data_IF_830899124875
#
_entry.id   IF_830899124875
#
_cell.length_a   1.000
_cell.length_b   1.000
_cell.length_c   1.000
_cell.angle_alpha   90.00
_cell.angle_beta   90.00
_cell.angle_gamma   90.00
#
_symmetry.space_group_name_H-M   'P 1'
#
loop_
_entity.id
_entity.type
_entity.pdbx_description
1 polymer ?
#
# COMPACT_ATOMS: atom_id res chain seq x y z
N UNK A 1 -6.32 2.65 -14.19
CA UNK A 1 -6.33 3.33 -13.99
C UNK A 1 -7.21 3.64 -12.27
N UNK A 2 -6.71 4.25 -11.31
CA UNK A 2 -7.53 4.13 -9.55
C UNK A 2 -9.10 5.00 -10.06
N UNK A 3 -9.13 5.45 -11.20
CA UNK A 3 -10.99 6.59 -11.48
C UNK A 3 -11.70 5.69 -11.72
N UNK A 4 -11.55 4.33 -12.63
CA UNK A 4 -12.33 3.14 -13.19
C UNK A 4 -11.83 2.05 -13.32
N UNK A 5 -12.85 1.33 -13.99
CA UNK A 5 -12.48 -0.49 -14.14
C UNK A 5 -12.84 -0.84 -12.79
N UNK A 6 -12.12 -2.47 -12.88
CA UNK A 6 -12.60 -3.57 -11.87
C UNK A 6 -12.17 -3.28 -10.71
N UNK A 7 -11.50 -2.41 -10.21
CA UNK A 7 -10.75 -1.83 -8.78
C UNK A 7 -11.79 -0.65 -8.30
N UNK A 8 -12.95 -0.49 -8.52
CA UNK A 8 -14.09 -0.27 -8.12
C UNK A 8 -15.14 -0.75 -8.04
N UNK A 9 -15.44 -1.87 -7.90
CA UNK A 9 -16.27 -3.07 -8.36
C UNK A 9 -16.31 -3.78 -7.12
N UNK A 10 -16.90 -4.91 -7.09
CA UNK A 10 -17.19 -5.95 -6.20
C UNK A 10 -17.87 -7.45 -7.11
N UNK A 11 -17.39 -8.35 -7.01
CA UNK A 11 -17.69 -9.27 -7.64
C UNK A 11 -18.20 -10.85 -6.61
N UNK A 12 -19.33 -11.06 -6.84
CA UNK A 12 -19.56 -12.50 -5.14
C UNK A 12 -19.59 -13.35 -6.48
N UNK A 13 -18.75 -14.45 -6.26
CA UNK A 13 -18.99 -16.28 -6.15
C UNK A 13 -19.37 -17.14 -5.53
N UNK A 14 -20.13 -18.03 -5.72
CA UNK A 14 -20.73 -18.97 -5.02
C UNK A 14 -19.64 -20.03 -5.02
N UNK A 15 -19.48 -21.16 -3.87
CA UNK A 15 -18.69 -21.94 -4.20
C UNK A 15 -17.15 -21.84 -4.81
N UNK A 16 -16.79 -20.80 -4.59
CA UNK A 16 -14.86 -20.60 -4.59
C UNK A 16 -13.76 -21.06 -3.89
N UNK A 17 -12.93 -21.65 -4.37
CA UNK A 17 -11.98 -22.01 -3.75
C UNK A 17 -10.80 -20.71 -3.64
N UNK A 18 -10.72 -20.58 -2.49
CA UNK A 18 -9.49 -19.82 -2.08
C UNK A 18 -8.38 -20.10 -2.10
N UNK A 19 -7.14 -20.12 -2.82
CA UNK A 19 -5.74 -20.70 -2.71
C UNK A 19 -4.47 -19.93 -2.09
N UNK A 20 -4.12 -20.40 -0.78
CA UNK A 20 -2.64 -19.85 -0.80
C UNK A 20 -1.41 -20.21 -1.24
N UNK A 21 -0.33 -19.88 -1.29
CA UNK A 21 0.40 -20.04 -2.00
C UNK A 21 1.41 -21.18 -1.45
N UNK A 22 1.68 -22.23 -2.33
CA UNK A 22 2.50 -23.66 -1.45
C UNK A 22 3.61 -23.30 -1.45
N UNK A 23 4.13 -22.35 -2.31
CA UNK A 23 5.95 -22.33 -1.98
C UNK A 23 5.84 -20.20 -1.49
N UNK A 24 7.52 -20.58 -0.89
CA UNK A 24 8.07 -19.12 -0.28
C UNK A 24 8.55 -18.36 -1.69
N UNK A 25 7.80 -17.66 -2.36
CA UNK A 25 8.89 -17.15 -3.86
C UNK A 25 8.22 -15.42 -4.12
N UNK A 26 9.07 -14.51 -4.31
CA UNK A 26 8.57 -13.65 -4.63
C UNK A 26 7.22 -13.34 -5.34
N UNK A 27 6.84 -14.28 -6.59
CA UNK A 27 5.46 -14.34 -7.18
C UNK A 27 5.25 -16.00 -7.00
N UNK A 28 3.94 -16.15 -6.51
CA UNK A 28 3.74 -17.38 -6.70
C UNK A 28 1.92 -17.80 -6.51
N UNK A 29 1.81 -18.76 -7.50
CA UNK A 29 -0.04 -18.73 -7.79
C UNK A 29 -0.44 -18.54 -6.47
N UNK A 30 -1.43 -18.12 -6.27
CA UNK A 30 -2.31 -18.06 -5.25
C UNK A 30 -3.50 -17.02 -5.71
N UNK A 31 -4.40 -17.31 -5.04
CA UNK A 31 -5.89 -16.08 -5.46
C UNK A 31 -7.45 -16.96 -5.24
N UNK A 32 -7.85 -16.98 -6.05
CA UNK A 32 -9.63 -17.63 -6.18
C UNK A 32 -9.63 -18.11 -7.47
N UNK A 33 -10.04 -19.49 -6.95
CA UNK A 33 -10.75 -20.26 -8.28
C UNK A 33 -12.00 -20.59 -8.51
N UNK A 34 -12.31 -20.38 -9.99
CA UNK A 34 -14.30 -20.74 -9.77
C UNK A 34 -13.89 -20.80 -11.60
N UNK A 35 -14.27 -22.03 -11.41
CA UNK A 35 -14.12 -22.97 -13.07
C UNK A 35 -13.19 -21.35 -13.99
N UNK A 36 -12.39 -21.45 -13.34
CA UNK A 36 -10.96 -20.68 -13.41
C UNK A 36 -10.56 -19.66 -13.01
N UNK A 37 -9.14 -19.63 -12.53
CA UNK A 37 -8.54 -18.36 -12.11
C UNK A 37 -9.42 -17.15 -11.84
N UNK A 38 -9.39 -16.44 -11.04
CA UNK A 38 -10.17 -15.28 -10.70
C UNK A 38 -9.22 -14.00 -10.75
N UNK A 39 -9.12 -13.30 -11.86
CA UNK A 39 -7.66 -12.42 -11.84
C UNK A 39 -8.20 -11.21 -11.22
N UNK A 40 -9.33 -10.94 -10.94
CA UNK A 40 -10.00 -9.85 -9.40
C UNK A 40 -9.41 -9.88 -8.26
N UNK A 41 -9.01 -10.98 -7.90
CA UNK A 41 -8.41 -11.54 -7.16
C UNK A 41 -6.86 -11.35 -6.64
N UNK A 42 -6.38 -11.25 -7.57
CA UNK A 42 -5.25 -11.35 -7.94
C UNK A 42 -4.50 -9.73 -7.00
N UNK A 43 -3.37 -10.01 -6.22
CA UNK A 43 -2.79 -8.52 -5.73
C UNK A 43 -1.75 -7.85 -7.06
N UNK A 44 -1.94 -6.80 -7.05
CA UNK A 44 -1.56 -6.06 -8.16
C UNK A 44 -0.35 -5.38 -8.30
N UNK A 45 0.82 -4.91 -9.33
CA UNK A 45 1.79 -3.98 -8.58
C UNK A 45 1.89 -3.13 -10.43
N UNK A 46 1.16 -2.36 -10.87
CA UNK A 46 1.04 -2.13 -12.56
C UNK A 46 0.45 -2.96 -12.95
N UNK A 47 1.08 -3.09 -14.17
CA UNK A 47 0.37 -4.43 -14.84
C UNK A 47 0.35 -5.58 -14.80
N UNK A 48 1.41 -6.30 -13.33
CA UNK A 48 2.29 -7.62 -13.27
C UNK A 48 1.00 -7.93 -11.65
N UNK A 49 0.94 -9.34 -11.96
CA UNK A 49 0.53 -9.79 -10.61
C UNK A 49 1.75 -10.53 -9.76
N UNK A 50 1.38 -9.80 -8.63
CA UNK A 50 1.90 -10.43 -7.29
C UNK A 50 1.76 -12.22 -6.67
N UNK A 51 0.55 -12.15 -7.01
CA UNK A 51 -0.39 -13.58 -7.27
C UNK A 51 -0.29 -14.26 -8.64
N UNK A 52 0.60 -15.13 -9.19
CA UNK A 52 0.30 -15.45 -10.19
C UNK A 52 -1.05 -16.48 -10.29
N UNK A 53 -1.02 -16.38 -11.55
CA UNK A 53 -2.58 -16.96 -11.66
C UNK A 53 -2.49 -18.87 -11.73
N UNK A 54 -3.93 -19.15 -11.16
CA UNK A 54 -3.90 -20.33 -11.01
C UNK A 54 -4.30 -21.63 -12.53
N UNK A 55 -3.25 -22.11 -12.66
CA UNK A 55 -3.21 -23.12 -13.93
C UNK A 55 -4.62 -24.37 -13.34
N UNK A 56 -4.87 -24.62 -12.48
CA UNK A 56 -5.55 -25.87 -12.50
C UNK A 56 -6.69 -25.57 -11.31
N UNK A 57 -7.58 -26.44 -11.52
CA UNK A 57 -8.52 -26.45 -10.23
C UNK A 57 -7.98 -27.00 -8.86
N UNK A 58 -7.64 -26.47 -7.79
CA UNK A 58 -7.27 -26.87 -6.57
C UNK A 58 -8.34 -27.84 -5.80
N UNK A 59 -7.74 -29.08 -5.69
CA UNK A 59 -8.97 -30.21 -4.50
C UNK A 59 -8.78 -29.37 -3.10
N UNK A 60 -10.02 -28.40 -2.38
CA UNK A 60 -10.64 -28.09 -1.70
C UNK A 60 -10.13 -29.10 -0.14
N UNK A 61 -9.70 -28.44 0.85
CA UNK A 61 -8.65 -29.48 2.40
C UNK A 61 -9.93 -29.14 3.13
N UNK A 62 -10.81 -27.99 3.16
CA UNK A 62 -11.79 -27.47 4.10
C UNK A 62 -12.82 -26.85 3.58
N UNK A 63 -13.70 -26.57 4.06
CA UNK A 63 -15.09 -26.09 3.54
C UNK A 63 -15.25 -24.58 4.57
N UNK A 64 -15.49 -23.18 4.34
CA UNK A 64 -15.94 -22.24 5.04
C UNK A 64 -17.55 -21.95 4.62
N UNK A 65 -18.45 -22.12 5.75
CA UNK A 65 -20.06 -21.96 5.17
C UNK A 65 -20.37 -20.11 5.53
N UNK A 66 -21.36 -19.52 4.98
CA UNK A 66 -21.34 -18.59 4.94
C UNK A 66 -21.26 -17.31 4.01
N UNK A 67 -20.98 -16.20 4.46
CA UNK A 67 -20.66 -15.13 3.59
C UNK A 67 -19.36 -14.25 4.05
N UNK A 68 -18.34 -14.59 3.18
CA UNK A 68 -16.98 -14.02 3.29
C UNK A 68 -16.57 -13.14 2.18
N UNK A 69 -15.58 -11.47 2.83
CA UNK A 69 -15.20 -10.97 1.72
C UNK A 69 -13.49 -11.39 1.48
N UNK A 70 -13.14 -11.48 0.37
CA UNK A 70 -11.85 -11.66 0.12
C UNK A 70 -10.66 -10.71 0.17
N UNK A 71 -10.13 -10.21 1.27
CA UNK A 71 -9.07 -9.08 1.04
C UNK A 71 -7.42 -9.29 0.59
N UNK A 72 -7.65 -10.07 -0.06
CA UNK A 72 -6.13 -10.34 -0.62
C UNK A 72 -4.95 -10.70 -0.32
N UNK A 73 -3.97 -10.26 -0.02
CA UNK A 73 -2.49 -10.77 0.23
C UNK A 73 -2.03 -10.53 1.17
N UNK A 74 -1.75 -10.86 2.73
CA UNK A 74 -1.06 -10.61 4.08
C UNK A 74 -0.01 -10.74 3.88
N UNK A 75 0.70 -9.58 3.88
CA UNK A 75 2.18 -8.55 4.13
C UNK A 75 2.26 -8.84 5.58
N UNK A 76 3.44 -9.56 6.04
CA UNK A 76 3.85 -8.94 7.19
C UNK A 76 4.70 -7.99 7.53
N UNK A 77 5.25 -7.25 6.60
CA UNK A 77 6.27 -6.20 6.85
C UNK A 77 5.38 -4.97 6.63
N UNK A 78 5.18 -4.37 7.89
CA UNK A 78 4.18 -2.98 7.95
C UNK A 78 4.05 -2.23 6.63
N UNK A 79 5.26 -1.68 6.05
CA UNK A 79 4.67 -0.87 5.05
C UNK A 79 3.99 -2.00 3.34
N UNK A 80 4.37 -2.66 3.66
CA UNK A 80 3.72 -3.63 2.49
C UNK A 80 1.84 -3.79 3.15
N UNK A 81 1.85 -4.35 4.12
CA UNK A 81 0.78 -4.06 5.19
C UNK A 81 -0.44 -3.21 5.00
N UNK A 82 0.04 -1.76 5.21
CA UNK A 82 -0.67 -0.24 4.86
C UNK A 82 -0.71 -0.39 3.04
N UNK A 83 -0.06 -0.83 2.57
CA UNK A 83 -0.09 -0.20 0.53
C UNK A 83 -0.69 -1.26 0.37
N UNK A 84 -0.84 -2.70 0.42
CA UNK A 84 -1.29 -3.93 -0.52
C UNK A 84 -1.79 -4.89 0.39
N UNK A 85 -2.22 -5.25 1.73
CA UNK A 85 -2.90 -5.86 2.49
C UNK A 85 -4.45 -5.66 2.84
N UNK A 86 -4.33 -4.10 3.52
CA UNK A 86 -5.26 -3.38 3.58
C UNK A 86 -6.09 -2.77 2.73
N UNK A 87 -5.94 -2.76 1.51
CA UNK A 87 -6.43 -2.18 -0.21
C UNK A 87 -7.66 -2.56 -0.39
N UNK A 88 -8.06 -3.54 0.07
CA UNK A 88 -9.65 -3.82 -0.45
C UNK A 88 -10.72 -4.31 0.57
N UNK A 89 -10.10 -3.55 1.71
CA UNK A 89 -11.01 -3.30 3.27
C UNK A 89 -12.08 -2.24 3.17
N UNK A 90 -12.39 -1.64 2.18
CA UNK A 90 -13.45 -0.68 1.60
C UNK A 90 -14.49 -0.96 1.73
N UNK A 91 -14.48 -2.48 1.18
CA UNK A 91 -15.82 -3.22 0.85
C UNK A 91 -16.28 -3.91 2.35
N UNK A 92 -15.45 -3.81 3.72
CA UNK A 92 -15.75 -4.43 4.09
C UNK A 92 -16.71 -3.87 5.50
N UNK A 93 -17.63 -4.78 5.83
CA UNK A 93 -18.91 -4.96 6.72
C UNK A 93 -19.59 -5.72 7.58
N UNK A 94 -20.21 -5.27 8.42
CA UNK A 94 -20.72 -6.47 9.71
C UNK A 94 -21.59 -7.75 8.92
N UNK A 95 -22.18 -7.34 7.67
CA UNK A 95 -22.45 -8.71 6.88
C UNK A 95 -22.04 -9.57 6.48
N UNK A 96 -20.43 -10.00 6.69
CA UNK A 96 -19.79 -10.92 6.19
C UNK A 96 -19.38 -11.84 7.52
N UNK A 97 -19.29 -12.91 7.84
CA UNK A 97 -18.94 -13.86 8.55
C UNK A 97 -17.23 -13.63 9.03
N UNK A 98 -16.25 -13.33 7.68
CA UNK A 98 -15.26 -13.06 8.19
C UNK A 98 -14.45 -12.18 6.89
N UNK A 99 -13.46 -11.88 7.04
CA UNK A 99 -12.25 -11.44 6.22
C UNK A 99 -11.12 -12.32 6.04
N UNK A 100 -10.91 -12.87 4.70
CA UNK A 100 -10.24 -13.90 4.00
C UNK A 100 -8.96 -12.69 4.11
N UNK A 101 -7.70 -13.40 4.20
CA UNK A 101 -6.50 -13.28 3.13
C UNK A 101 -5.45 -14.48 2.99
N UNK A 102 -5.20 -14.36 1.70
CA UNK A 102 -4.27 -15.43 1.52
C UNK A 102 -2.36 -15.09 2.08
N UNK A 103 -2.04 -15.74 2.83
CA UNK A 103 -0.46 -15.38 3.12
C UNK A 103 0.46 -15.28 1.63
N UNK A 104 0.93 -13.89 2.17
CA UNK A 104 2.45 -13.85 1.23
C UNK A 104 3.65 -15.08 1.08
N UNK A 105 3.92 -15.59 2.13
CA UNK A 105 4.19 -16.33 2.03
C UNK A 105 4.26 -17.43 3.29
N UNK A 106 3.90 -19.22 2.64
CA UNK A 106 3.33 -20.30 3.88
C UNK A 106 3.98 -20.01 5.21
N UNK A 107 4.96 -19.31 5.42
CA UNK A 107 5.49 -19.28 7.08
C UNK A 107 4.28 -18.10 7.74
N UNK A 108 4.02 -17.20 6.92
CA UNK A 108 2.44 -15.88 7.49
C UNK A 108 1.47 -16.43 7.96
N UNK A 109 1.38 -17.23 9.14
CA UNK A 109 0.53 -17.78 9.88
C UNK A 109 -0.94 -17.65 10.15
N UNK A 110 -0.80 -15.86 10.89
CA UNK A 110 -1.78 -15.58 11.89
C UNK A 110 -1.12 -13.75 11.52
N UNK A 111 -2.21 -13.22 11.73
CA UNK A 111 -1.79 -11.75 12.39
C UNK A 111 -1.17 -11.23 13.80
N UNK A 112 -0.20 -10.49 14.22
CA UNK A 112 0.19 -10.39 15.01
C UNK A 112 -0.12 -8.97 15.62
N UNK A 113 -0.45 -8.81 16.71
CA UNK A 113 -0.88 -7.79 17.52
C UNK A 113 -0.74 -6.05 17.00
N UNK A 114 0.59 -5.78 16.27
CA UNK A 114 0.30 -4.51 15.72
C UNK A 114 -1.12 -4.53 14.12
N UNK A 115 -0.93 -5.75 13.33
CA UNK A 115 -1.72 -5.75 12.36
C UNK A 115 -3.41 -5.84 12.81
N UNK A 116 -3.41 -6.40 14.65
CA UNK A 116 -5.05 -6.23 14.19
C UNK A 116 -5.32 -5.21 15.18
N UNK A 117 -4.11 -4.36 15.55
CA UNK A 117 -4.43 -2.71 16.41
C UNK A 117 -5.09 -2.18 14.88
N UNK A 118 -4.40 -2.17 13.41
CA UNK A 118 -4.69 -1.59 12.47
C UNK A 118 -6.24 -2.36 12.25
N UNK A 119 -6.35 -3.19 12.03
CA UNK A 119 -7.63 -3.52 11.83
C UNK A 119 -9.05 -2.90 12.67
N UNK A 120 -8.98 -3.21 14.14
CA UNK A 120 -9.51 -2.20 14.95
C UNK A 120 -9.64 -0.61 14.30
N UNK A 121 -8.84 0.04 14.28
CA UNK A 121 -8.19 1.48 13.86
C UNK A 121 -9.17 1.70 12.91
N UNK A 122 -9.48 1.05 11.76
CA UNK A 122 -10.20 1.10 10.46
C UNK A 122 -11.73 0.68 10.71
N UNK A 123 -11.71 0.32 12.05
CA UNK A 123 -13.38 -0.32 12.58
C UNK A 123 -13.40 -2.04 12.10
N UNK A 124 -12.77 -3.02 11.43
CA UNK A 124 -13.04 -4.18 10.95
C UNK A 124 -13.58 -4.90 12.34
N UNK A 125 -14.64 -5.36 12.17
CA UNK A 125 -15.41 -5.79 13.35
C UNK A 125 -15.30 -7.62 12.78
N UNK A 126 -15.46 -7.54 11.83
CA UNK A 126 -15.59 -9.32 11.63
C UNK A 126 -14.34 -9.89 11.64
N UNK A 127 -14.36 -11.41 12.38
CA UNK A 127 -13.08 -11.97 12.31
C UNK A 127 -12.40 -11.80 10.96
N UNK A 128 -11.03 -11.67 11.47
CA UNK A 128 -9.68 -11.70 9.96
C UNK A 128 -9.13 -12.98 10.35
N UNK A 129 -9.14 -13.68 9.26
CA UNK A 129 -8.84 -15.21 9.00
C UNK A 129 -7.47 -15.10 7.89
N UNK A 130 -6.04 -15.86 8.18
CA UNK A 130 -5.61 -16.32 6.72
C UNK A 130 -5.47 -17.54 6.55
N UNK A 131 -6.29 -17.50 5.09
CA UNK A 131 -6.29 -18.96 4.87
C UNK A 131 -4.99 -19.39 4.39
N UNK A 132 -4.77 -20.71 4.90
CA UNK A 132 -3.62 -21.64 4.74
C UNK A 132 -3.45 -22.83 4.16
N UNK A 133 -4.54 -23.22 3.61
CA UNK A 133 -4.70 -24.32 2.98
C UNK A 133 -5.89 -24.17 1.73
N UNK A 134 -6.09 -24.63 0.75
CA UNK A 134 -6.91 -24.68 0.04
C UNK A 134 -8.28 -24.78 0.15
N UNK A 135 -9.59 -23.40 0.66
CA UNK A 135 -10.59 -23.73 1.25
C UNK A 135 -11.44 -23.17 0.06
N UNK A 136 -12.66 -24.23 0.56
CA UNK A 136 -13.77 -24.03 -0.65
C UNK A 136 -14.54 -23.31 0.05
N UNK A 137 -15.35 -21.74 -0.30
CA UNK A 137 -16.26 -20.95 0.57
C UNK A 137 -17.33 -21.08 -0.02
N UNK A 138 -18.61 -20.49 0.76
CA UNK A 138 -19.92 -20.78 -0.05
C UNK A 138 -20.47 -19.49 -0.54
N UNK A 139 -19.97 -18.46 0.05
CA UNK A 139 -20.12 -17.00 -0.72
C UNK A 139 -19.09 -16.25 -0.62
N UNK A 140 -18.18 -15.65 -1.78
CA UNK A 140 -17.07 -15.01 -0.96
C UNK A 140 -17.05 -13.89 -2.48
N UNK A 141 -17.08 -12.99 -1.78
CA UNK A 141 -17.28 -11.53 -2.40
C UNK A 141 -15.54 -10.83 -2.48
N UNK A 142 -15.40 -10.30 -3.78
CA UNK A 142 -14.02 -10.04 -3.81
C UNK A 142 -14.00 -8.49 -4.53
N UNK A 143 -13.82 -7.85 -3.53
CA UNK A 143 -13.70 -6.66 -4.15
C UNK A 143 -12.35 -6.06 -4.97
N UNK A 144 -12.67 -4.84 -5.79
CA UNK A 144 -11.56 -4.50 -6.53
C UNK A 144 -10.35 -4.11 -5.31
N UNK A 145 -9.02 -4.02 -6.16
CA UNK A 145 -7.63 -3.34 -5.60
C UNK A 145 -7.82 -2.25 -5.26
N UNK A 146 -8.26 -1.52 -4.79
CA UNK A 146 -8.73 -0.06 -4.63
C UNK A 146 -7.35 0.83 -4.06
N UNK A 147 -6.69 0.25 -3.25
CA UNK A 147 -4.79 0.65 -2.99
C UNK A 147 -3.76 0.22 -3.68
N UNK A 148 -2.71 0.71 -3.45
CA UNK A 148 -1.30 -0.19 -4.20
C UNK A 148 -0.53 0.82 -4.27
N UNK A 149 0.71 0.26 -4.88
CA UNK A 149 2.14 0.32 -5.40
C UNK A 149 1.90 1.29 -6.77
N UNK A 150 2.31 2.40 -7.23
CA UNK A 150 2.59 2.49 -8.55
C UNK A 150 1.25 4.15 -8.82
N UNK A 151 0.44 3.82 -10.30
CA UNK A 151 -0.45 5.03 -10.90
C UNK A 151 -1.87 4.33 -8.97
N UNK A 152 -2.15 3.15 -8.96
CA UNK A 152 -3.30 3.33 -8.00
C UNK A 152 -3.08 4.03 -6.59
N UNK A 153 -1.79 4.33 -5.80
CA UNK A 153 -1.08 4.90 -4.86
C UNK A 153 -2.05 5.82 -4.68
N UNK A 154 -2.81 6.90 -5.75
CA UNK A 154 -3.80 7.48 -5.62
C UNK A 154 -4.97 7.59 -4.60
N UNK A 155 -5.71 6.06 -4.28
CA UNK A 155 -6.35 5.77 -4.24
C UNK A 155 -7.69 5.15 -4.74
N UNK A 156 -8.77 4.58 -4.90
CA UNK A 156 -9.95 5.18 -5.78
C UNK A 156 -10.80 6.00 -4.83
N UNK A 157 -11.77 6.08 -5.45
CA UNK A 157 -13.31 7.00 -4.51
C UNK A 157 -13.82 6.28 -3.25
N UNK A 158 -13.78 4.87 -3.91
CA UNK A 158 -14.23 3.80 -2.68
C UNK A 158 -13.38 3.51 -1.31
N UNK A 159 -12.11 3.37 -1.56
CA UNK A 159 -10.73 3.25 -0.51
C UNK A 159 -10.64 5.06 -0.34
N UNK A 160 -10.90 5.96 -0.82
CA UNK A 160 -10.55 7.00 -0.18
C UNK A 160 -11.78 7.21 0.83
N UNK A 161 -13.24 6.87 0.15
CA UNK A 161 -14.35 7.11 0.77
C UNK A 161 -14.09 6.49 2.90
N UNK A 162 -13.46 5.03 2.27
CA UNK A 162 -13.45 4.27 3.47
C UNK A 162 -12.37 4.74 4.60
N UNK A 163 -11.32 5.70 3.73
CA UNK A 163 -10.57 6.00 4.83
C UNK A 163 -10.96 7.45 5.55
N UNK A 164 -11.92 8.57 5.34
CA UNK A 164 -12.61 9.25 5.55
C UNK A 164 -13.19 8.80 6.89
N UNK A 165 -14.13 7.68 5.96
CA UNK A 165 -15.41 7.12 7.29
C UNK A 165 -14.75 6.60 8.50
N UNK A 166 -13.23 5.95 8.13
CA UNK A 166 -12.51 5.69 9.23
C UNK A 166 -11.50 6.16 10.11
N UNK A 167 -10.17 6.13 9.75
CA UNK A 167 -9.37 6.79 10.25
C UNK A 167 -9.50 8.70 10.32
N UNK A 168 -10.03 8.84 9.44
CA UNK A 168 -10.50 9.95 9.19
C UNK A 168 -11.38 10.70 9.99
N UNK A 169 -12.13 9.99 10.96
CA UNK A 169 -12.88 10.47 12.08
C UNK A 169 -12.04 10.73 13.26
N UNK A 170 -10.96 9.88 13.06
CA UNK A 170 -9.79 10.07 14.61
C UNK A 170 -9.59 11.98 14.88
N UNK A 171 -9.78 11.54 15.90
CA UNK A 171 -8.95 13.22 16.47
C UNK A 171 -7.44 13.38 16.06
N UNK A 172 -6.69 14.14 15.44
CA UNK A 172 -5.47 14.40 15.41
C UNK A 172 -4.64 14.02 16.63
N UNK A 173 -3.99 13.84 17.39
CA UNK A 173 -3.83 13.76 18.40
C UNK A 173 -1.88 13.72 17.89
N UNK A 174 -1.76 15.04 17.68
CA UNK A 174 -0.20 15.46 17.30
C UNK A 174 0.20 16.76 16.68
N UNK A 175 1.51 17.35 16.87
CA UNK A 175 1.68 18.41 16.36
C UNK A 175 1.48 18.22 15.27
N UNK A 176 1.34 19.49 14.56
CA UNK A 176 0.29 19.99 13.27
C UNK A 176 1.29 19.84 12.12
N UNK A 177 3.03 20.36 12.33
CA UNK A 177 3.63 19.89 11.46
C UNK A 177 4.34 18.61 11.56
N UNK A 178 4.39 17.33 10.78
CA UNK A 178 5.03 15.94 10.91
C UNK A 178 6.19 16.13 10.27
N UNK A 179 7.32 15.14 10.34
CA UNK A 179 7.93 14.55 9.29
C UNK A 179 8.16 13.19 9.13
N UNK A 180 7.96 12.04 8.74
CA UNK A 180 8.09 10.67 8.76
C UNK A 180 9.35 10.69 8.43
N UNK A 181 10.37 10.56 9.55
CA UNK A 181 11.90 10.47 9.25
C UNK A 181 12.43 9.00 9.57
N UNK A 182 13.36 8.62 8.76
CA UNK A 182 14.03 7.48 8.57
C UNK A 182 15.22 7.43 9.14
N UNK A 183 15.74 9.04 9.56
CA UNK A 183 17.74 9.04 10.00
C UNK A 183 17.52 8.10 11.13
N UNK A 184 16.79 7.52 11.93
CA UNK A 184 16.69 6.16 13.14
C UNK A 184 16.91 4.69 12.42
N UNK A 185 16.73 4.86 11.34
CA UNK A 185 16.23 3.66 11.10
C UNK A 185 17.38 3.19 10.30
N UNK A 186 18.02 2.02 10.36
CA UNK A 186 19.12 1.24 10.04
C UNK A 186 18.96 0.44 8.73
N UNK A 187 18.48 0.75 7.66
CA UNK A 187 17.99 0.19 6.21
C UNK A 187 18.28 0.69 5.02
N UNK A 188 17.99 -0.20 4.06
CA UNK A 188 18.21 0.79 2.70
C UNK A 188 17.06 1.37 2.40
N UNK A 189 17.68 2.15 1.61
CA UNK A 189 16.29 2.90 0.67
C UNK A 189 15.47 4.27 1.87
N UNK A 190 17.15 4.80 2.20
CA UNK A 190 16.59 6.44 2.75
C UNK A 190 16.72 7.67 1.93
N UNK A 191 16.63 8.61 2.24
CA UNK A 191 16.80 10.07 1.46
C UNK A 191 18.35 10.21 1.32
N UNK A 192 19.03 10.75 0.22
CA UNK A 192 20.57 10.88 0.45
C UNK A 192 20.44 12.45 1.09
N UNK A 193 21.08 12.73 2.34
CA UNK A 193 21.25 13.75 3.10
C UNK A 193 20.06 13.98 4.17
N UNK A 194 19.38 12.80 4.39
CA UNK A 194 17.77 12.90 4.94
C UNK A 194 18.41 13.66 6.59
N UNK A 195 19.57 13.49 7.35
CA UNK A 195 19.59 14.26 8.34
C UNK A 195 19.91 15.50 8.40
N UNK A 196 20.47 16.05 7.12
CA UNK A 196 20.31 17.85 6.95
C UNK A 196 18.96 18.36 6.38
N UNK A 197 17.97 17.34 5.58
CA UNK A 197 16.48 17.86 5.73
C UNK A 197 15.43 17.58 6.64
N UNK A 198 15.78 16.93 7.62
CA UNK A 198 15.26 16.49 9.00
C UNK A 198 15.72 17.84 10.48
N UNK A 199 16.88 18.38 10.08
CA UNK A 199 17.43 19.44 10.56
C UNK A 199 16.84 20.79 10.43
N UNK A 200 16.51 20.74 8.71
CA UNK A 200 16.33 21.93 8.15
C UNK A 200 14.67 21.79 8.53
N UNK A 201 13.63 21.09 7.95
CA UNK A 201 12.36 20.80 8.81
C UNK A 201 12.09 20.80 10.40
N UNK A 202 13.21 20.50 11.16
CA UNK A 202 12.75 20.83 12.46
C UNK A 202 12.90 22.34 12.61
N UNK A 203 14.14 22.92 12.44
CA UNK A 203 14.18 24.65 12.21
C UNK A 203 12.68 25.53 11.77
N UNK A 204 12.17 24.06 10.74
CA UNK A 204 10.84 25.15 10.07
C UNK A 204 9.78 24.93 11.32
N UNK A 205 9.59 24.27 11.96
CA UNK A 205 8.43 23.91 13.17
C UNK A 205 8.25 22.32 12.72
N UNK A 206 8.81 21.61 12.17
CA UNK A 206 8.33 19.93 11.89
C UNK A 206 8.85 19.44 13.60
N UNK A 207 8.01 18.25 13.65
CA UNK A 207 8.10 17.13 14.41
C UNK A 207 8.51 16.01 14.11
N UNK A 208 9.80 15.83 13.93
CA UNK A 208 10.29 14.50 13.29
C UNK A 208 9.54 13.08 13.99
N UNK A 209 8.75 12.35 13.49
CA UNK A 209 8.03 10.71 13.99
C UNK A 209 8.65 10.20 13.16
N UNK A 210 9.08 9.15 14.58
CA UNK A 210 9.49 7.64 13.82
C UNK A 210 9.36 6.59 14.16
N UNK A 211 8.59 5.86 12.91
CA UNK A 211 7.87 4.46 12.61
C UNK A 211 8.09 3.33 13.65
N UNK A 212 9.55 3.74 13.73
CA UNK A 212 9.76 2.22 14.38
C UNK A 212 9.91 2.10 15.68
N UNK A 213 9.94 3.31 16.22
CA UNK A 213 9.87 3.40 17.57
C UNK A 213 8.42 4.32 17.99
N UNK A 214 7.26 4.34 17.56
CA UNK A 214 6.35 5.02 18.01
C UNK A 214 5.15 3.44 18.28
N UNK A 215 4.30 3.37 19.41
CA UNK A 215 3.76 2.80 18.76
C UNK A 215 2.59 2.91 18.19
N UNK A 216 1.62 1.96 17.42
CA UNK A 216 1.41 2.08 16.13
C UNK A 216 0.09 3.24 15.81
N UNK A 217 -0.60 2.83 17.26
CA UNK A 217 -1.89 3.85 17.66
C UNK A 217 -1.69 5.27 17.08
N UNK A 218 -0.40 5.38 18.21
CA UNK A 218 -0.04 6.85 18.55
C UNK A 218 0.69 7.40 17.01
N UNK A 219 1.24 6.51 16.06
CA UNK A 219 1.28 6.75 14.65
C UNK A 219 0.28 7.55 14.03
N UNK A 220 -0.70 6.75 14.27
CA UNK A 220 -1.33 6.60 13.27
C UNK A 220 -2.74 8.03 13.50
N UNK A 221 -2.64 8.23 14.82
CA UNK A 221 -3.03 9.57 15.73
C UNK A 221 -2.23 11.21 15.57
N UNK A 222 -1.16 10.66 15.26
CA UNK A 222 -0.18 11.49 15.08
C UNK A 222 -0.52 12.28 13.70
N UNK A 223 -0.89 11.60 12.51
CA UNK A 223 -0.93 11.98 10.77
C UNK A 223 -2.00 13.09 11.37
N UNK A 224 -1.49 14.14 10.52
CA UNK A 224 -3.12 15.31 10.14
C UNK A 224 -4.00 15.06 8.84
N UNK A 225 -4.92 14.25 9.22
CA UNK A 225 -5.86 14.23 8.13
C UNK A 225 -6.00 15.33 8.11
N UNK A 226 -5.81 16.42 6.96
CA UNK A 226 -6.76 17.32 6.44
C UNK A 226 -8.13 16.76 5.05
N UNK A 227 -9.14 17.55 5.34
CA UNK A 227 -9.93 17.22 4.07
C UNK A 227 -9.45 18.62 3.15
N UNK A 228 -9.10 17.36 1.80
CA UNK A 228 -9.13 18.65 1.04
C UNK A 228 -9.89 19.52 0.32
N UNK A 229 -10.59 20.52 0.73
CA UNK A 229 -10.68 21.50 -0.79
C UNK A 229 -9.62 22.06 -1.11
N UNK A 230 -9.03 21.41 -2.23
CA UNK A 230 -8.34 22.26 -2.80
C UNK A 230 -8.59 21.69 -4.39
N UNK A 231 -9.06 23.66 -5.17
CA UNK A 231 -9.13 23.47 -6.21
C UNK A 231 -7.12 23.54 -6.83
N UNK A 232 -7.00 22.83 -7.96
CA UNK A 232 -5.88 22.98 -8.36
C UNK A 232 -5.68 24.09 -8.88
N UNK A 233 -4.68 24.80 -8.23
CA UNK A 233 -3.83 25.46 -8.86
C UNK A 233 -3.03 25.63 -9.99
N UNK A 234 -3.48 26.43 -10.75
CA UNK A 234 -2.54 26.96 -12.08
C UNK A 234 -1.42 27.36 -11.55
N UNK A 235 -0.54 26.84 -12.15
CA UNK A 235 0.96 26.43 -12.43
C UNK A 235 1.04 27.59 -13.54
N UNK A 236 1.69 29.38 -14.02
CA UNK A 236 1.89 29.84 -14.84
C UNK A 236 3.00 29.18 -15.26
N UNK A 237 3.26 28.77 -16.41
CA UNK A 237 4.67 29.03 -17.26
C UNK A 237 5.33 29.80 -16.91
N UNK A 238 6.31 29.89 -16.85
CA UNK A 238 7.56 31.17 -16.29
C UNK A 238 7.50 32.16 -18.24
N UNK A 239 7.44 33.05 -18.37
CA UNK A 239 7.51 33.76 -19.42
C UNK A 239 8.83 33.55 -20.05
N UNK A 240 9.32 33.45 -20.61
CA UNK A 240 11.11 33.49 -21.54
C UNK A 240 10.81 35.37 -22.06
N UNK A 241 11.94 35.70 -22.20
CA UNK A 241 12.08 37.09 -22.58
C UNK A 241 13.53 36.71 -23.43
N UNK A 242 12.75 37.64 -24.49
CA UNK A 242 13.72 37.60 -26.24
C UNK A 242 15.06 38.15 -25.28
N UNK A 243 16.34 38.20 -26.51
CA UNK A 243 17.20 39.05 -26.54
C UNK A 243 18.77 38.12 -27.35
N UNK A 244 18.91 37.68 -28.70
CA UNK A 244 19.83 38.64 -30.28
C UNK A 244 21.28 38.14 -29.35
N UNK A 245 21.40 37.70 -30.12
CA UNK A 245 23.57 36.93 -30.56
C UNK A 245 24.07 38.51 -31.59
N UNK A 246 25.08 38.21 -31.56
CA UNK A 246 26.27 37.38 -31.81
C UNK A 246 27.49 37.98 -31.43
N UNK A 247 28.63 37.20 -31.62
CA UNK A 247 30.19 37.78 -31.41
C UNK A 247 31.71 36.66 -31.08
N UNK A 248 32.06 36.31 -32.02
CA UNK A 248 32.90 35.13 -31.69
C UNK A 248 34.32 36.17 -30.91
N UNK A 249 35.22 34.58 -30.61
CA UNK A 249 36.77 35.04 -29.74
C UNK A 249 37.04 33.50 -29.70
N UNK A 250 38.26 33.23 -29.90
CA UNK A 250 39.15 31.93 -29.64
C UNK A 250 39.82 32.59 -28.46
N UNK A 251 40.41 31.38 -27.54
CA UNK A 251 41.99 31.09 -27.29
C UNK A 251 41.58 30.39 -25.81
N UNK A 252 42.43 29.43 -26.33
CA UNK A 252 43.56 28.57 -25.68
C UNK A 252 43.78 27.66 -24.64
N UNK A 253 44.01 26.76 -24.46
CA UNK A 253 44.55 26.10 -23.36
C UNK A 253 46.03 26.27 -22.81
N UNK A 254 46.80 26.29 -21.74
CA UNK A 254 47.31 24.98 -21.33
C UNK A 254 46.97 24.56 -19.38
N UNK A 255 46.94 23.18 -19.50
CA UNK A 255 47.65 21.90 -19.28
C UNK A 255 48.03 21.52 -17.68
N UNK A 256 47.74 20.19 -17.38
CA UNK A 256 48.21 19.33 -16.51
C UNK A 256 49.57 19.66 -15.57
N UNK A 257 48.88 19.36 -14.46
CA UNK A 257 50.28 18.81 -13.44
C UNK A 257 49.73 18.04 -12.19
N UNK A 258 49.56 16.87 -12.22
CA UNK A 258 50.36 15.73 -11.77
C UNK A 258 50.42 15.59 -10.48
N UNK A 259 49.80 14.51 -9.56
CA UNK A 259 49.91 13.73 -8.43
C UNK A 259 51.17 13.00 -8.68
N UNK A 260 52.36 12.99 -7.22
CA UNK A 260 52.68 12.33 -6.80
C UNK A 260 53.15 12.48 -5.08
N UNK A 261 52.63 10.97 -4.65
CA UNK A 261 52.65 10.93 -3.33
C UNK A 261 53.91 10.27 -3.12
N UNK A 262 54.32 10.82 -1.43
CA UNK A 262 55.26 9.07 -1.08
C UNK A 262 54.02 8.71 -0.31
#
# INVERSE_FOLDING_TARGET
MPDQGWSRKTITLQNAIVVPPWESRPRTPSGVWKDGDIAEAAAWRGAGRMSLALEEAPEPVEKLEGHFLFAGMFYGHFGHFITETISRLWAANSDYDGVLFTPKHSTLTHFKKPHREIFDIFGIRCPTLVVKQPSLVENLTIPGQGFGLGEIATGTEEFRNFLRETVGKLPPNGPEKIYISRTKYVANGGLLAEAILEENLRRSGYVPVFPQAAVLERSVRTLPCRPENHQPGHIRPAHGRDGSRPGQGYCRHPAQEQCRTP
#
